data_IF_236082880315
#
_entry.id   IF_236082880315
#
_cell.length_a   1.000
_cell.length_b   1.000
_cell.length_c   1.000
_cell.angle_alpha   90.00
_cell.angle_beta   90.00
_cell.angle_gamma   90.00
#
_symmetry.space_group_name_H-M   'P 1'
#
loop_
_entity.id
_entity.type
_entity.pdbx_description
1 polymer ?
#
# COMPACT_ATOMS: atom_id res chain seq x y z
N UNK A 1 19.10 -7.18 -7.12
CA UNK A 1 18.93 -7.19 -8.10
C UNK A 1 17.80 -6.43 -8.81
N UNK A 2 17.49 -5.09 -9.97
CA UNK A 2 16.86 -4.82 -10.30
C UNK A 2 15.78 -5.58 -10.45
N UNK A 3 14.43 -5.47 -10.00
CA UNK A 3 12.89 -5.71 -10.55
C UNK A 3 12.34 -4.61 -10.65
N UNK A 4 11.86 -5.29 -12.73
CA UNK A 4 11.26 -4.50 -13.27
C UNK A 4 9.51 -4.40 -12.70
N UNK A 5 9.13 -3.24 -12.42
CA UNK A 5 7.87 -3.05 -12.15
C UNK A 5 6.93 -2.55 -13.38
N UNK A 6 5.96 -3.12 -14.03
CA UNK A 6 5.00 -2.72 -15.07
C UNK A 6 4.11 -1.68 -14.50
N UNK A 7 4.41 -0.95 -15.02
CA UNK A 7 3.37 0.54 -14.62
C UNK A 7 1.62 0.73 -15.40
N UNK A 8 1.16 1.20 -14.84
CA UNK A 8 -0.71 1.55 -16.13
C UNK A 8 -0.94 1.94 -17.22
N UNK A 9 0.39 2.43 -17.26
CA UNK A 9 0.67 2.91 -18.60
C UNK A 9 1.58 2.42 -19.09
N UNK A 10 1.62 0.98 -19.25
CA UNK A 10 2.51 -0.21 -20.08
C UNK A 10 3.87 0.13 -20.16
N UNK A 11 4.41 1.52 -19.01
CA UNK A 11 5.90 1.92 -19.15
C UNK A 11 6.61 0.93 -18.17
N UNK A 12 8.02 0.97 -18.06
CA UNK A 12 8.74 -0.08 -16.99
C UNK A 12 9.53 0.80 -15.87
N UNK A 13 9.55 0.86 -14.95
CA UNK A 13 10.60 1.13 -14.22
C UNK A 13 11.41 0.30 -13.71
N UNK A 14 11.95 0.60 -12.65
CA UNK A 14 13.28 -0.46 -11.97
C UNK A 14 13.01 0.13 -10.45
N UNK A 15 12.56 -1.31 -9.82
CA UNK A 15 12.65 -1.03 -7.99
C UNK A 15 14.25 -1.20 -7.95
N UNK A 16 15.34 -1.05 -7.48
CA UNK A 16 16.67 -1.24 -6.83
C UNK A 16 16.62 -2.01 -5.41
N UNK A 17 15.20 -1.52 -4.49
CA UNK A 17 15.38 -2.36 -3.51
C UNK A 17 14.21 -2.81 -3.32
N UNK A 18 14.15 -4.01 -2.37
CA UNK A 18 12.81 -4.84 -1.36
C UNK A 18 13.14 -4.58 -0.25
N UNK A 19 12.10 -4.53 0.70
CA UNK A 19 12.76 -4.74 1.99
C UNK A 19 10.93 -4.44 2.47
N UNK A 20 10.81 -3.72 4.49
CA UNK A 20 9.71 -3.92 5.02
C UNK A 20 9.40 -2.59 5.27
N UNK A 21 8.54 -1.47 5.32
CA UNK A 21 7.63 0.06 5.98
C UNK A 21 6.90 -0.59 6.80
N UNK A 22 7.62 0.22 8.20
CA UNK A 22 6.63 0.20 9.47
C UNK A 22 6.12 1.39 8.69
N UNK A 23 4.64 1.56 9.70
CA UNK A 23 3.80 3.01 9.32
C UNK A 23 2.01 2.48 10.43
N UNK A 24 2.22 3.72 10.53
CA UNK A 24 1.40 3.76 11.86
C UNK A 24 -0.09 4.15 10.84
N UNK A 25 -1.37 3.65 11.49
CA UNK A 25 -2.45 4.36 11.32
C UNK A 25 -3.38 4.44 12.04
N UNK A 26 -3.66 5.43 12.15
CA UNK A 26 -4.88 6.09 12.52
C UNK A 26 -6.51 5.91 12.51
N UNK A 27 -7.07 4.86 13.06
CA UNK A 27 -8.28 4.13 12.77
C UNK A 27 -9.18 4.02 13.97
N UNK A 28 -10.33 4.91 13.61
CA UNK A 28 -11.03 4.87 14.56
C UNK A 28 -11.24 5.78 16.64
N UNK A 29 -9.73 6.35 16.67
CA UNK A 29 -9.70 7.59 17.30
C UNK A 29 -7.91 6.38 17.89
N UNK A 30 -8.17 4.86 17.26
CA UNK A 30 -6.68 4.13 18.04
C UNK A 30 -5.39 4.17 16.75
N UNK A 31 -4.66 3.83 17.11
CA UNK A 31 -3.15 3.52 16.77
C UNK A 31 -2.82 2.38 16.41
N UNK A 32 -2.53 1.82 15.06
CA UNK A 32 -1.94 0.76 14.67
C UNK A 32 -1.19 0.73 14.27
N UNK A 33 0.26 -0.33 14.53
CA UNK A 33 1.04 -0.41 13.96
C UNK A 33 1.07 -1.73 13.40
N UNK A 34 1.63 -1.01 11.66
CA UNK A 34 1.67 -2.24 10.62
C UNK A 34 2.69 -2.56 9.96
N UNK A 35 3.02 -3.37 9.78
CA UNK A 35 4.13 -3.65 8.89
C UNK A 35 3.80 -4.36 7.54
N UNK A 36 4.53 -3.20 6.17
CA UNK A 36 4.21 -3.99 5.10
C UNK A 36 5.24 -4.60 4.60
N UNK A 37 5.33 -5.82 4.21
CA UNK A 37 6.53 -6.68 3.97
C UNK A 37 6.55 -6.63 2.56
N UNK A 38 7.47 -6.67 1.76
CA UNK A 38 7.88 -7.06 0.22
C UNK A 38 7.38 -6.02 -0.35
N UNK A 39 8.02 -4.56 -0.26
CA UNK A 39 7.87 -3.35 -0.75
C UNK A 39 8.68 -3.02 -1.66
N UNK A 40 8.50 -2.93 -2.94
CA UNK A 40 9.52 -1.99 -3.79
C UNK A 40 10.09 -0.94 -3.37
N UNK A 41 11.59 -0.64 -3.37
CA UNK A 41 11.57 0.47 -3.65
C UNK A 41 12.63 1.10 -5.02
N UNK A 42 11.63 1.94 -5.72
CA UNK A 42 11.93 2.33 -7.07
C UNK A 42 12.53 3.90 -6.75
N UNK A 43 13.31 4.54 -7.42
CA UNK A 43 13.86 5.90 -7.10
C UNK A 43 13.37 6.72 -8.15
N UNK A 44 12.82 6.11 -9.32
CA UNK A 44 12.16 6.82 -10.48
C UNK A 44 10.91 6.77 -10.35
N UNK A 45 9.93 6.77 -9.09
CA UNK A 45 8.79 6.67 -8.54
C UNK A 45 8.94 7.87 -7.52
N UNK A 46 8.20 8.91 -7.36
CA UNK A 46 8.22 9.99 -6.41
C UNK A 46 7.47 9.67 -5.58
N UNK A 47 6.40 8.33 -5.38
CA UNK A 47 6.05 7.95 -4.23
C UNK A 47 6.31 6.11 -4.19
N UNK A 48 6.34 5.90 -3.17
CA UNK A 48 6.08 4.08 -2.35
C UNK A 48 4.64 3.78 -3.21
N UNK A 49 4.85 2.65 -4.08
CA UNK A 49 3.55 2.37 -4.51
C UNK A 49 3.42 0.81 -3.76
N UNK A 50 2.68 0.24 -3.69
CA UNK A 50 2.05 -1.06 -2.93
C UNK A 50 1.20 -2.02 -4.04
N UNK A 51 1.69 -3.17 -4.20
CA UNK A 51 1.32 -4.32 -4.91
C UNK A 51 -0.35 -4.82 -4.70
N UNK A 52 -1.36 -4.24 -5.08
CA UNK A 52 -2.71 -4.62 -4.65
C UNK A 52 -2.77 -6.33 -4.97
N UNK A 53 -1.87 -6.53 -6.18
CA UNK A 53 -2.16 -8.22 -6.08
C UNK A 53 -1.22 -8.64 -5.13
N UNK A 54 0.00 -8.25 -4.33
CA UNK A 54 0.25 -9.13 -3.12
C UNK A 54 -0.28 -8.94 -2.03
N UNK A 55 -0.91 -7.93 -1.83
CA UNK A 55 -1.59 -7.69 -0.52
C UNK A 55 -2.55 -8.38 -0.76
N UNK A 56 -3.62 -8.35 -1.45
CA UNK A 56 -5.03 -9.24 -1.87
C UNK A 56 -4.54 -10.41 -1.66
N UNK A 57 -3.11 -11.12 -1.73
CA UNK A 57 -3.22 -12.36 -1.12
C UNK A 57 -3.54 -12.61 0.22
N UNK A 58 -3.19 -11.84 1.35
CA UNK A 58 -3.28 -12.21 2.86
C UNK A 58 -4.39 -11.29 3.53
N UNK A 59 -4.87 -10.00 2.31
CA UNK A 59 -5.64 -9.29 2.97
C UNK A 59 -6.72 -8.73 2.06
N UNK A 60 -8.19 -8.37 2.81
CA UNK A 60 -9.60 -8.40 1.37
C UNK A 60 -8.96 -6.67 1.47
N UNK A 61 -9.14 -6.42 -0.02
CA UNK A 61 -9.04 -4.83 -0.08
C UNK A 61 -10.49 -4.48 -1.18
N UNK A 62 -11.05 -3.73 -0.39
CA UNK A 62 -12.64 -2.91 -0.41
C UNK A 62 -11.70 -1.63 -1.35
N UNK A 63 -12.51 -1.00 -2.29
CA UNK A 63 -12.64 -0.16 -3.46
C UNK A 63 -13.83 0.87 -3.29
N UNK A 64 -14.32 1.40 -2.50
CA UNK A 64 -15.66 2.65 -2.52
C UNK A 64 -15.68 3.35 -2.45
N UNK A 65 -15.43 4.34 -3.63
CA UNK A 65 -15.47 5.90 -3.94
C UNK A 65 -15.53 6.36 -2.58
N UNK A 66 -15.07 7.72 -1.98
CA UNK A 66 -13.66 7.60 -2.54
C UNK A 66 -12.43 7.05 -1.68
N UNK A 67 -13.10 5.65 -1.11
CA UNK A 67 -12.05 4.85 -0.56
C UNK A 67 -11.43 3.87 -0.63
N UNK A 68 -10.68 3.64 -0.35
CA UNK A 68 -9.85 2.40 0.07
C UNK A 68 -9.75 1.51 1.51
N UNK A 69 -10.26 0.63 1.77
CA UNK A 69 -10.18 0.28 2.65
C UNK A 69 -8.82 -1.40 2.40
N UNK A 70 -8.53 -1.72 3.04
CA UNK A 70 -7.38 -2.75 3.42
C UNK A 70 -8.26 -3.28 4.90
N UNK A 71 -8.62 -4.48 4.74
CA UNK A 71 -9.01 -5.76 6.02
C UNK A 71 -8.19 -6.49 6.22
N UNK A 72 -7.68 -6.61 7.87
CA UNK A 72 -7.10 -8.25 7.96
C UNK A 72 -8.50 -9.36 7.59
N UNK A 73 -7.66 -10.47 6.83
CA UNK A 73 -8.76 -11.02 6.40
C UNK A 73 -10.01 -12.48 7.21
N UNK A 74 -8.58 -12.35 8.28
CA UNK A 74 -9.75 -13.21 9.78
C UNK A 74 -10.20 -12.54 10.67
N UNK A 75 -10.23 -11.34 11.02
CA UNK A 75 -11.10 -10.63 11.72
C UNK A 75 -11.71 -9.55 11.13
N UNK A 76 -11.63 -9.54 9.94
CA UNK A 76 -12.67 -8.61 8.68
C UNK A 76 -12.03 -7.26 9.09
N UNK A 77 -11.40 -6.98 10.30
CA UNK A 77 -11.40 -5.69 10.58
C UNK A 77 -10.64 -5.00 9.27
N UNK A 78 -11.04 -3.38 9.47
CA UNK A 78 -9.97 -2.54 8.72
C UNK A 78 -9.17 -2.37 9.51
N UNK A 79 -7.86 -2.08 8.77
CA UNK A 79 -6.33 -2.21 9.19
C UNK A 79 -5.82 -1.16 8.37
N UNK A 80 -6.40 -0.71 7.61
CA UNK A 80 -6.11 0.35 6.45
C UNK A 80 -6.72 1.15 5.92
N UNK A 81 -6.95 2.68 5.87
CA UNK A 81 -7.90 3.22 5.03
C UNK A 81 -6.98 3.78 3.89
N UNK A 82 -7.45 4.34 2.92
CA UNK A 82 -6.82 5.12 1.78
C UNK A 82 -7.87 5.75 1.38
N UNK A 83 -7.47 7.42 0.82
CA UNK A 83 -8.50 8.27 0.33
C UNK A 83 -7.89 8.13 -1.43
N UNK A 84 -8.66 8.40 -2.29
CA UNK A 84 -8.41 8.95 -3.32
C UNK A 84 -7.93 10.20 -3.91
N UNK A 85 -6.38 10.60 -4.26
CA UNK A 85 -6.14 11.90 -4.25
C UNK A 85 -5.83 11.86 -5.75
N UNK A 86 -5.80 12.23 -6.93
CA UNK A 86 -6.28 12.31 -8.31
C UNK A 86 -6.44 10.90 -8.72
N UNK A 87 -5.14 10.42 -9.27
CA UNK A 87 -6.24 8.57 -9.72
C UNK A 87 -5.29 7.37 -8.86
N UNK A 88 -4.54 7.41 -7.78
CA UNK A 88 -4.07 6.87 -6.75
C UNK A 88 -4.53 6.78 -5.30
N UNK A 89 -4.98 6.00 -4.90
CA UNK A 89 -5.19 5.94 -3.72
C UNK A 89 -3.58 5.58 -2.35
N UNK A 90 -3.86 6.86 -1.74
CA UNK A 90 -3.53 7.34 -0.86
C UNK A 90 -3.44 6.81 0.44
N UNK A 91 -2.30 6.11 1.00
CA UNK A 91 -2.70 5.45 2.36
C UNK A 91 -2.42 6.89 3.09
N UNK A 92 -3.90 7.13 4.31
CA UNK A 92 -3.17 7.77 5.43
C UNK A 92 -2.24 7.04 6.65
N UNK A 93 -1.31 6.81 6.39
CA UNK A 93 -0.30 6.78 7.53
C UNK A 93 1.05 7.60 7.93
N UNK A 94 1.51 7.88 9.21
CA UNK A 94 2.59 8.58 9.28
C UNK A 94 3.77 7.73 9.67
N UNK A 95 4.61 7.97 8.58
CA UNK A 95 6.02 7.04 9.08
C UNK A 95 6.48 6.83 10.21
N UNK A 96 6.88 5.52 11.24
CA UNK A 96 7.58 5.44 12.15
C UNK A 96 8.79 6.35 12.08
#
# INVERSE_FOLDING_TARGET
>A
RPIAIHLSDDSKINAIGLGSIQCVQHLNGERHHLIINDVLYAPDLAVTLLSVRRLAHRNRIMFDRPLCQICDRKSNQVIVEGVKRNNLYHLISEPM
#
